data_IF_069573686767
#
_entry.id   IF_069573686767
#
_cell.length_a   1.000
_cell.length_b   1.000
_cell.length_c   1.000
_cell.angle_alpha   90.00
_cell.angle_beta   90.00
_cell.angle_gamma   90.00
#
_symmetry.space_group_name_H-M   'P 1'
#
loop_
_entity.id
_entity.type
_entity.pdbx_description
1 polymer ?
#
# COMPACT_ATOMS: atom_id res chain seq x y z
N UNK A 1 7.45 -9.10 3.47
CA UNK A 1 8.44 -8.58 4.24
C UNK A 1 8.13 -7.14 5.33
N UNK A 2 7.51 -8.12 6.46
CA UNK A 2 6.68 -7.07 7.56
C UNK A 2 8.03 -6.33 8.52
N UNK A 3 8.35 -5.17 8.23
CA UNK A 3 9.94 -4.56 8.85
C UNK A 3 9.19 -4.31 10.20
N UNK A 4 10.48 -4.74 11.51
CA UNK A 4 10.08 -4.04 12.43
C UNK A 4 9.39 -2.80 12.67
N UNK A 5 8.22 -2.18 13.01
CA UNK A 5 8.17 -1.01 13.74
C UNK A 5 8.79 -0.99 15.02
N UNK A 6 9.40 -1.55 15.15
CA UNK A 6 10.42 -0.57 16.71
C UNK A 6 10.82 0.24 16.77
N UNK A 7 10.55 1.12 18.30
CA UNK A 7 11.03 2.53 18.31
C UNK A 7 12.74 2.75 17.79
N UNK A 8 12.81 3.55 17.48
CA UNK A 8 14.34 3.92 16.85
C UNK A 8 15.16 4.06 18.45
N UNK A 9 16.06 2.96 19.07
CA UNK A 9 17.26 3.42 19.96
C UNK A 9 17.46 5.13 20.65
N UNK A 10 17.54 5.37 21.44
CA UNK A 10 18.09 6.59 21.61
C UNK A 10 19.73 6.55 21.98
N UNK A 11 20.65 7.48 21.96
CA UNK A 11 21.56 7.49 22.37
C UNK A 11 21.79 7.03 24.09
N UNK A 12 22.83 6.23 24.11
CA UNK A 12 23.20 5.64 25.45
C UNK A 12 23.17 6.41 26.41
N UNK A 13 23.02 7.09 27.69
CA UNK A 13 23.87 7.70 28.38
C UNK A 13 25.24 7.73 28.46
N UNK A 14 26.31 6.95 28.36
CA UNK A 14 27.49 6.87 28.82
C UNK A 14 28.56 7.68 27.14
N UNK A 15 27.37 7.55 25.96
CA UNK A 15 28.28 8.05 24.56
C UNK A 15 27.59 10.30 25.22
N UNK A 16 26.27 10.29 25.75
CA UNK A 16 25.96 11.76 26.18
C UNK A 16 27.11 12.20 26.99
N UNK A 17 27.35 11.25 28.15
CA UNK A 17 28.88 11.67 28.58
C UNK A 17 30.03 12.28 28.89
N UNK A 18 29.84 11.18 27.47
CA UNK A 18 31.61 10.69 26.84
C UNK A 18 31.87 12.62 25.82
N UNK A 19 30.72 12.78 25.42
CA UNK A 19 30.41 13.74 24.38
C UNK A 19 30.74 14.93 25.33
N UNK A 20 31.00 15.39 26.83
CA UNK A 20 31.22 16.65 27.38
C UNK A 20 32.56 16.42 28.23
N UNK A 21 33.50 15.48 27.90
CA UNK A 21 34.65 15.35 28.59
C UNK A 21 35.58 16.31 28.01
N UNK A 22 36.15 16.95 28.82
CA UNK A 22 37.07 18.05 28.43
C UNK A 22 38.38 17.29 28.22
N UNK A 23 39.27 17.24 27.04
CA UNK A 23 40.04 16.38 26.89
C UNK A 23 41.85 16.80 27.50
N UNK A 24 42.20 16.06 27.98
CA UNK A 24 43.86 16.69 28.53
C UNK A 24 44.55 16.49 27.63
N UNK A 25 44.94 15.28 26.80
CA UNK A 25 46.03 15.04 26.46
C UNK A 25 45.42 15.28 24.29
N UNK A 26 46.49 15.39 23.94
CA UNK A 26 46.30 14.95 22.14
C UNK A 26 45.53 14.32 21.48
N UNK A 27 46.04 13.05 22.25
CA UNK A 27 44.98 11.77 21.77
C UNK A 27 43.34 11.71 21.87
N UNK A 28 42.95 12.36 23.14
CA UNK A 28 41.49 12.00 23.72
C UNK A 28 40.91 13.54 22.62
N UNK A 29 41.43 14.54 22.02
CA UNK A 29 40.95 15.40 21.31
C UNK A 29 40.36 15.01 19.72
N UNK A 30 41.75 14.18 19.60
CA UNK A 30 41.24 13.55 18.27
C UNK A 30 39.64 12.49 18.36
N UNK A 31 39.95 11.30 19.22
CA UNK A 31 39.08 10.62 19.72
C UNK A 31 37.64 11.34 19.98
N UNK A 32 37.99 12.33 20.99
CA UNK A 32 36.57 13.08 20.66
C UNK A 32 35.96 14.00 19.73
N UNK A 33 36.85 14.44 18.76
CA UNK A 33 36.44 14.78 17.27
C UNK A 33 35.78 13.76 16.51
N UNK A 34 36.22 12.80 16.18
CA UNK A 34 36.00 11.29 15.89
C UNK A 34 34.58 11.02 16.42
N UNK A 35 34.45 11.44 17.82
CA UNK A 35 33.29 10.84 18.30
C UNK A 35 31.85 11.62 17.89
N UNK A 36 32.24 13.04 17.91
CA UNK A 36 31.05 14.18 17.96
C UNK A 36 30.70 14.18 16.11
N UNK A 37 31.52 13.43 15.15
CA UNK A 37 31.49 13.84 13.74
C UNK A 37 30.34 11.92 13.65
N UNK A 38 30.69 11.13 14.03
CA UNK A 38 30.24 9.88 14.13
C UNK A 38 28.81 9.94 14.85
N UNK A 39 28.75 10.86 16.14
CA UNK A 39 27.74 11.19 16.73
C UNK A 39 26.46 11.90 16.00
N UNK A 40 26.74 12.53 15.45
CA UNK A 40 26.08 13.50 14.25
C UNK A 40 25.51 13.14 12.94
N UNK A 41 26.54 11.65 12.44
CA UNK A 41 25.83 11.05 11.12
C UNK A 41 24.60 10.25 12.04
N UNK A 42 25.34 9.70 13.09
CA UNK A 42 24.24 8.90 14.03
C UNK A 42 22.75 9.53 14.17
N UNK A 43 23.24 10.91 14.28
CA UNK A 43 21.63 11.74 14.59
C UNK A 43 20.93 11.47 13.09
N UNK A 44 22.02 12.26 12.36
CA UNK A 44 21.26 12.31 10.67
C UNK A 44 20.53 10.59 9.76
N UNK A 45 21.15 10.52 10.53
CA UNK A 45 20.73 8.58 9.78
C UNK A 45 19.60 8.12 10.81
N UNK A 46 19.31 8.41 12.05
CA UNK A 46 18.28 7.85 12.90
C UNK A 46 16.94 8.66 12.68
N UNK A 47 17.31 10.23 12.06
CA UNK A 47 15.92 10.85 11.72
C UNK A 47 15.70 10.49 10.47
N UNK A 48 16.56 10.23 9.27
CA UNK A 48 16.12 9.39 8.18
C UNK A 48 15.24 8.04 8.29
N UNK A 49 15.45 7.39 9.02
CA UNK A 49 14.67 5.97 9.34
C UNK A 49 13.51 6.46 10.22
N UNK A 50 13.65 7.35 10.84
CA UNK A 50 12.22 7.97 11.51
C UNK A 50 11.14 8.14 10.16
N UNK A 51 11.27 9.04 9.53
CA UNK A 51 10.57 9.56 8.55
C UNK A 51 10.09 8.19 7.23
N UNK A 52 11.27 7.29 7.07
CA UNK A 52 11.35 6.57 6.54
C UNK A 52 9.96 4.99 7.05
N UNK A 53 10.07 5.23 8.34
CA UNK A 53 9.04 4.14 9.43
C UNK A 53 7.99 4.85 9.06
N UNK A 54 7.88 6.65 9.41
CA UNK A 54 6.43 6.99 9.00
C UNK A 54 5.96 6.78 7.60
N UNK A 55 6.51 7.25 6.63
CA UNK A 55 5.78 6.98 4.84
C UNK A 55 5.75 5.52 5.01
N UNK A 56 6.50 4.18 5.13
CA UNK A 56 6.05 3.27 5.38
C UNK A 56 4.87 2.87 5.93
N UNK A 57 4.68 3.33 7.28
CA UNK A 57 3.11 2.91 8.24
C UNK A 57 2.17 3.41 7.18
N UNK A 58 2.53 4.53 6.83
CA UNK A 58 1.28 5.76 5.97
C UNK A 58 0.83 4.84 4.64
N UNK A 59 2.24 4.10 3.79
CA UNK A 59 1.79 3.60 2.18
C UNK A 59 1.04 2.37 2.91
N UNK A 60 1.47 1.63 3.42
CA UNK A 60 0.95 0.59 3.86
C UNK A 60 -0.61 0.55 4.26
N UNK A 61 -1.03 1.33 5.03
CA UNK A 61 -2.08 2.06 5.42
C UNK A 61 -2.82 2.20 4.19
N UNK A 62 -2.82 2.79 3.16
CA UNK A 62 -3.09 3.72 1.98
C UNK A 62 -3.29 1.95 0.91
N UNK A 63 -2.20 1.63 1.04
CA UNK A 63 -2.16 0.28 -0.21
C UNK A 63 -3.10 -0.96 0.13
N UNK A 64 -3.67 -1.00 1.48
CA UNK A 64 -4.35 -1.73 2.23
C UNK A 64 -5.75 -1.38 2.03
N UNK A 65 -6.16 0.09 2.05
CA UNK A 65 -7.54 0.99 1.59
C UNK A 65 -7.60 0.46 -0.27
N UNK A 66 -7.09 0.63 -1.03
CA UNK A 66 -6.49 0.88 -2.01
C UNK A 66 -7.04 -0.46 -2.72
N UNK A 67 -6.17 -1.27 -1.93
CA UNK A 67 -6.82 -3.22 -2.70
C UNK A 67 -8.28 -3.62 -1.95
N UNK A 68 -8.62 -2.87 -0.61
CA UNK A 68 -9.93 -3.59 -0.51
C UNK A 68 -10.84 -2.53 -1.15
N UNK A 69 -11.02 -1.42 -1.37
CA UNK A 69 -11.49 -0.54 -2.45
C UNK A 69 -11.40 -1.37 -3.99
N UNK A 70 -10.67 -1.91 -4.57
CA UNK A 70 -10.44 -2.43 -6.03
C UNK A 70 -10.97 -3.88 -5.85
N UNK A 71 -10.69 -4.69 -4.65
CA UNK A 71 -11.48 -6.04 -4.61
C UNK A 71 -13.21 -5.88 -4.78
N UNK A 72 -13.36 -4.31 -3.82
CA UNK A 72 -14.59 -4.41 -3.57
C UNK A 72 -15.45 -4.09 -5.12
N UNK A 73 -14.44 -3.27 -5.81
CA UNK A 73 -14.96 -2.65 -7.32
C UNK A 73 -15.15 -3.98 -8.30
N UNK A 74 -14.37 -4.79 -8.15
CA UNK A 74 -14.22 -6.01 -8.84
C UNK A 74 -15.28 -6.68 -8.82
N UNK A 75 -15.53 -7.54 -7.35
CA UNK A 75 -16.31 -8.17 -7.14
C UNK A 75 -17.94 -7.31 -7.54
N UNK A 76 -17.97 -6.08 -7.17
CA UNK A 76 -19.27 -5.41 -8.04
C UNK A 76 -19.29 -5.37 -9.67
N UNK A 77 -18.08 -5.58 -9.97
CA UNK A 77 -18.09 -5.45 -11.87
C UNK A 77 -18.53 -6.71 -12.13
N UNK A 78 -17.88 -7.71 -11.49
CA UNK A 78 -18.62 -8.73 -11.43
C UNK A 78 -20.28 -9.40 -11.04
N UNK A 79 -20.72 -8.54 -10.38
CA UNK A 79 -22.02 -8.98 -9.98
C UNK A 79 -22.80 -7.97 -11.35
N UNK A 80 -22.07 -6.74 -12.06
CA UNK A 80 -22.85 -6.42 -13.03
C UNK A 80 -22.97 -6.72 -14.42
N UNK A 81 -22.65 -7.91 -14.63
CA UNK A 81 -22.58 -8.82 -16.00
C UNK A 81 -24.19 -9.44 -15.71
N UNK A 82 -24.77 -9.61 -15.08
CA UNK A 82 -26.08 -10.05 -14.68
C UNK A 82 -27.06 -8.98 -15.53
N UNK A 83 -27.36 -9.40 -16.53
CA UNK A 83 -28.14 -7.98 -17.19
C UNK A 83 -27.32 -7.27 -18.35
N UNK A 84 -26.42 -7.10 -18.69
CA UNK A 84 -25.63 -6.51 -20.06
C UNK A 84 -25.19 -7.58 -20.88
N UNK A 85 -25.98 -7.36 -22.56
CA UNK A 85 -25.42 -8.26 -23.74
C UNK A 85 -24.14 -8.47 -23.74
N UNK A 86 -23.61 -7.58 -23.21
CA UNK A 86 -21.59 -7.19 -23.86
C UNK A 86 -20.92 -6.89 -22.05
N UNK A 87 -20.90 -7.98 -21.40
CA UNK A 87 -20.47 -7.89 -19.50
C UNK A 87 -20.02 -6.41 -19.49
N UNK A 88 -18.69 -6.53 -19.25
CA UNK A 88 -17.80 -5.31 -18.83
C UNK A 88 -17.80 -3.70 -20.04
N UNK A 89 -18.21 -3.98 -21.16
CA UNK A 89 -18.09 -2.59 -22.22
C UNK A 89 -17.16 -3.06 -22.68
N UNK A 90 -15.85 -3.90 -22.36
CA UNK A 90 -14.61 -3.34 -23.01
C UNK A 90 -14.94 -4.36 -24.64
N UNK A 91 -14.28 -3.82 -25.37
CA UNK A 91 -14.06 -4.21 -26.75
C UNK A 91 -13.72 -5.87 -26.88
N UNK A 92 -14.37 -6.71 -27.27
CA UNK A 92 -13.71 -8.04 -27.40
C UNK A 92 -13.92 -8.79 -28.59
N UNK A 93 -12.41 -9.51 -29.13
CA UNK A 93 -13.25 -10.08 -30.33
C UNK A 93 -13.95 -11.74 -29.85
N UNK A 94 -14.54 -11.68 -30.74
CA UNK A 94 -15.40 -13.15 -30.23
C UNK A 94 -15.44 -14.12 -31.78
N UNK A 95 -15.87 -15.07 -32.12
CA UNK A 95 -16.50 -15.88 -32.67
C UNK A 95 -17.38 -15.65 -33.20
N UNK A 96 -18.45 -16.09 -34.15
CA UNK A 96 -19.67 -15.53 -34.46
C UNK A 96 -20.12 -16.69 -33.74
N UNK A 97 -19.57 -17.61 -33.59
CA UNK A 97 -20.62 -18.85 -32.57
C UNK A 97 -20.63 -18.36 -30.85
N UNK A 98 -19.77 -17.96 -30.30
CA UNK A 98 -19.18 -17.74 -28.99
C UNK A 98 -20.39 -16.62 -28.73
N UNK A 99 -20.36 -15.36 -30.18
CA UNK A 99 -21.24 -14.19 -29.89
C UNK A 99 -23.00 -14.78 -29.76
N UNK A 100 -23.34 -15.48 -30.71
CA UNK A 100 -24.58 -15.26 -31.06
C UNK A 100 -25.03 -16.34 -29.50
N UNK A 101 -24.30 -17.24 -29.37
CA UNK A 101 -24.76 -18.19 -27.72
C UNK A 101 -25.14 -16.93 -26.44
N UNK A 102 -24.27 -15.81 -26.80
CA UNK A 102 -24.22 -14.86 -25.66
C UNK A 102 -26.04 -13.82 -26.12
N UNK A 103 -26.07 -13.91 -26.80
CA UNK A 103 -27.00 -13.05 -27.51
C UNK A 103 -28.98 -14.06 -27.00
N UNK A 104 -28.57 -15.70 -26.69
CA UNK A 104 -29.25 -16.22 -26.82
C UNK A 104 -29.56 -16.13 -25.58
N UNK A 105 -28.73 -16.57 -24.78
CA UNK A 105 -28.24 -16.78 -23.05
C UNK A 105 -29.05 -15.01 -22.75
N UNK A 106 -28.59 -13.82 -23.08
CA UNK A 106 -29.10 -12.57 -22.86
C UNK A 106 -30.98 -12.40 -23.15
N UNK A 107 -31.39 -13.07 -24.51
CA UNK A 107 -32.88 -12.93 -25.10
C UNK A 107 -33.30 -13.57 -23.60
N UNK A 108 -33.22 -15.11 -23.31
CA UNK A 108 -33.90 -16.18 -22.19
C UNK A 108 -34.15 -15.06 -21.20
N UNK A 109 -32.73 -14.67 -20.67
CA UNK A 109 -33.16 -14.19 -19.27
C UNK A 109 -33.79 -12.53 -18.94
N UNK A 110 -33.59 -12.28 -20.23
CA UNK A 110 -34.98 -10.97 -20.42
C UNK A 110 -36.16 -11.53 -20.16
N UNK A 111 -37.03 -12.59 -21.41
CA UNK A 111 -38.04 -13.00 -20.89
C UNK A 111 -38.25 -13.83 -19.43
N UNK A 112 -37.51 -14.08 -18.61
CA UNK A 112 -37.46 -14.75 -17.60
C UNK A 112 -37.94 -13.75 -16.19
N UNK A 113 -37.27 -11.80 -16.78
CA UNK A 113 -37.00 -10.97 -15.60
C UNK A 113 -38.80 -10.22 -16.49
N UNK A 114 -39.04 -10.04 -17.66
CA UNK A 114 -40.24 -9.04 -18.18
C UNK A 114 -41.46 -9.36 -17.56
N UNK A 115 -41.63 -10.65 -16.54
CA UNK A 115 -43.34 -11.56 -16.61
C UNK A 115 -44.03 -10.81 -15.67
N UNK A 116 -43.44 -9.70 -14.85
CA UNK A 116 -44.25 -9.54 -13.73
C UNK A 116 -44.99 -7.96 -13.67
N UNK A 117 -44.70 -7.35 -15.10
CA UNK A 117 -45.75 -6.24 -15.56
C UNK A 117 -47.09 -6.61 -16.37
N UNK A 118 -47.71 -7.00 -16.10
CA UNK A 118 -49.36 -6.84 -17.08
C UNK A 118 -50.14 -7.80 -16.24
N UNK A 119 -50.50 -6.91 -15.31
CA UNK A 119 -52.08 -7.89 -14.60
C UNK A 119 -52.97 -6.18 -14.86
N UNK A 120 -54.17 -6.77 -15.38
CA UNK A 120 -55.09 -5.69 -15.00
C UNK A 120 -56.01 -5.04 -13.96
#
# INVERSE_FOLDING_TARGET
MTLPTAPIPQPSTPITNALRIVPKTETETILLEALKESDTMFRALRDRVAVLQASQILNDTYCNKLRIQLAHKEKKKGKQTLGKLMGNGLPRMLSGDAFYEQVVQFTEWQRSRGGDEDGC
#
